data_IF_643153877566
#
_entry.id   IF_643153877566
#
_cell.length_a   1.000
_cell.length_b   1.000
_cell.length_c   1.000
_cell.angle_alpha   90.00
_cell.angle_beta   90.00
_cell.angle_gamma   90.00
#
_symmetry.space_group_name_H-M   'P 1'
#
loop_
_entity.id
_entity.type
_entity.pdbx_description
1 polymer ?
#
# COMPACT_ATOMS: atom_id res chain seq x y z
N UNK A 1 -27.46 4.04 11.99
CA UNK A 1 -25.87 3.50 12.79
C UNK A 1 -25.14 3.74 12.65
N UNK A 2 -24.10 5.01 11.95
CA UNK A 2 -23.38 5.58 12.00
C UNK A 2 -23.67 7.13 12.94
N UNK A 3 -24.66 7.48 12.81
CA UNK A 3 -25.05 8.48 14.17
C UNK A 3 -24.91 8.02 15.36
N UNK A 4 -25.12 6.62 15.65
CA UNK A 4 -24.69 6.26 17.14
C UNK A 4 -23.63 6.27 17.74
N UNK A 5 -22.78 5.82 16.38
CA UNK A 5 -21.27 5.47 16.64
C UNK A 5 -20.55 6.88 17.07
N UNK A 6 -21.26 8.19 16.30
CA UNK A 6 -20.33 8.89 16.50
C UNK A 6 -21.09 9.17 17.52
N UNK A 7 -21.85 9.56 18.16
CA UNK A 7 -23.03 10.42 19.68
C UNK A 7 -21.98 9.66 20.57
N UNK A 8 -21.60 8.11 20.58
CA UNK A 8 -20.97 7.45 21.32
C UNK A 8 -19.26 7.61 21.86
N UNK A 9 -18.57 7.87 20.50
CA UNK A 9 -17.39 9.14 20.25
C UNK A 9 -17.55 10.15 20.53
N UNK A 10 -18.40 11.20 20.39
CA UNK A 10 -18.13 12.39 21.32
C UNK A 10 -19.43 12.89 22.52
N UNK A 11 -18.68 11.30 22.99
CA UNK A 11 -19.70 11.11 24.26
C UNK A 11 -18.87 12.55 25.57
N UNK A 12 -19.84 13.06 26.35
CA UNK A 12 -19.20 14.14 26.73
C UNK A 12 -18.35 13.92 28.01
N UNK A 13 -18.20 12.94 28.58
CA UNK A 13 -17.53 11.85 30.01
C UNK A 13 -16.37 11.89 29.57
N UNK A 14 -16.03 12.09 28.00
CA UNK A 14 -14.67 11.52 27.50
C UNK A 14 -14.04 12.55 27.05
N UNK A 15 -14.15 13.38 26.68
CA UNK A 15 -13.66 14.59 26.01
C UNK A 15 -13.78 15.80 26.83
N UNK A 16 -15.29 16.39 27.96
CA UNK A 16 -15.14 17.27 28.72
C UNK A 16 -15.03 17.11 29.70
N UNK A 17 -14.72 18.45 30.84
CA UNK A 17 -14.58 18.26 32.20
C UNK A 17 -16.07 18.01 32.71
N UNK A 18 -15.96 17.99 33.70
CA UNK A 18 -17.72 17.46 34.72
C UNK A 18 -18.41 18.76 34.68
N UNK A 19 -19.66 18.94 34.45
CA UNK A 19 -20.45 20.21 34.14
C UNK A 19 -20.29 20.91 33.02
N UNK A 20 -19.99 20.42 32.02
CA UNK A 20 -19.56 21.17 30.98
C UNK A 20 -20.45 20.04 29.93
N UNK A 21 -21.11 20.49 28.88
CA UNK A 21 -21.34 20.26 28.18
C UNK A 21 -21.41 20.38 26.89
N UNK A 22 -21.50 19.65 25.18
CA UNK A 22 -21.42 20.62 24.27
C UNK A 22 -22.35 21.49 23.56
N UNK A 23 -23.34 21.43 24.02
CA UNK A 23 -24.28 22.53 23.90
C UNK A 23 -23.60 24.05 24.29
N UNK A 24 -23.04 24.11 25.36
CA UNK A 24 -22.32 24.89 26.20
C UNK A 24 -21.50 26.01 25.68
N UNK A 25 -20.75 24.89 25.00
CA UNK A 25 -19.75 25.42 23.66
C UNK A 25 -19.89 25.19 22.47
N UNK A 26 -20.91 25.81 22.12
CA UNK A 26 -21.45 25.73 20.63
C UNK A 26 -21.80 27.46 20.25
N UNK A 27 -21.01 27.82 19.48
CA UNK A 27 -20.85 29.47 19.44
C UNK A 27 -22.10 29.89 18.99
N UNK A 28 -22.87 30.86 20.00
CA UNK A 28 -23.80 31.68 20.14
C UNK A 28 -23.90 33.29 20.41
N UNK A 29 -24.63 33.97 19.89
CA UNK A 29 -25.05 35.17 19.97
C UNK A 29 -24.60 36.16 21.25
N UNK A 30 -24.66 35.40 22.63
CA UNK A 30 -24.72 35.35 23.67
C UNK A 30 -23.31 35.23 24.04
N UNK A 31 -22.57 34.86 23.44
CA UNK A 31 -21.50 34.26 24.35
C UNK A 31 -20.36 34.86 23.85
N UNK A 32 -19.51 35.42 24.68
CA UNK A 32 -18.37 36.10 24.92
C UNK A 32 -17.03 35.54 24.30
N UNK A 33 -16.93 33.90 24.18
CA UNK A 33 -16.23 33.43 23.41
C UNK A 33 -16.44 32.57 22.40
N UNK A 34 -16.15 32.65 20.95
CA UNK A 34 -16.10 31.85 20.34
C UNK A 34 -15.15 30.21 20.19
N UNK A 35 -15.94 29.35 21.08
CA UNK A 35 -15.23 28.40 20.88
C UNK A 35 -15.40 27.54 19.61
N UNK A 36 -14.38 26.78 18.38
CA UNK A 36 -14.36 26.15 17.41
C UNK A 36 -15.31 24.90 17.15
N UNK A 37 -16.50 24.52 16.36
CA UNK A 37 -17.37 23.68 16.41
C UNK A 37 -16.80 22.12 16.31
N UNK A 38 -16.82 21.44 16.97
CA UNK A 38 -16.34 20.27 16.98
C UNK A 38 -16.78 19.40 15.49
N UNK A 39 -17.94 19.94 15.34
CA UNK A 39 -18.29 19.07 14.19
C UNK A 39 -17.57 19.15 12.86
N UNK A 40 -16.50 20.50 12.99
CA UNK A 40 -15.81 20.73 11.91
C UNK A 40 -14.70 19.52 11.85
N UNK A 41 -13.89 19.57 12.83
CA UNK A 41 -13.37 17.99 12.70
C UNK A 41 -13.76 16.66 11.67
N UNK A 42 -15.11 16.66 11.61
CA UNK A 42 -15.53 15.54 10.57
C UNK A 42 -15.51 16.07 9.19
N UNK A 43 -15.36 16.99 8.78
CA UNK A 43 -14.96 17.62 7.48
C UNK A 43 -13.66 16.95 6.66
N UNK A 44 -12.06 17.24 7.61
CA UNK A 44 -10.87 16.74 6.58
C UNK A 44 -11.16 15.08 6.28
N UNK A 45 -12.01 14.51 7.13
CA UNK A 45 -12.38 12.82 7.23
C UNK A 45 -12.43 12.38 5.41
N UNK A 46 -13.61 13.10 4.91
CA UNK A 46 -13.89 12.78 3.55
C UNK A 46 -12.65 13.60 2.61
N UNK A 47 -12.48 14.45 2.96
CA UNK A 47 -11.50 15.68 2.32
C UNK A 47 -10.46 14.52 1.88
N UNK A 48 -9.47 14.45 3.17
CA UNK A 48 -8.79 13.20 3.11
C UNK A 48 -8.59 12.14 2.40
N UNK A 49 -10.15 11.58 2.06
CA UNK A 49 -10.51 10.42 1.24
C UNK A 49 -10.53 10.86 -0.25
N UNK A 50 -10.65 11.94 -0.30
CA UNK A 50 -10.86 12.53 -1.80
C UNK A 50 -9.63 12.83 -2.39
N UNK A 51 -8.43 13.43 -1.27
CA UNK A 51 -7.19 14.18 -1.64
C UNK A 51 -6.66 12.57 -2.06
N UNK A 52 -6.79 11.70 -1.44
CA UNK A 52 -6.04 10.28 -1.66
C UNK A 52 -6.36 9.33 -2.78
N UNK A 53 -7.81 9.66 -2.97
CA UNK A 53 -8.44 8.90 -4.67
C UNK A 53 -7.91 10.04 -5.62
N UNK A 54 -7.53 11.34 -5.66
CA UNK A 54 -7.25 12.30 -6.27
C UNK A 54 -5.96 11.80 -7.00
N UNK A 55 -4.91 11.75 -5.94
CA UNK A 55 -3.47 11.07 -5.75
C UNK A 55 -3.74 9.82 -6.57
N UNK A 56 -4.12 8.77 -6.17
CA UNK A 56 -4.36 7.41 -6.84
C UNK A 56 -4.36 7.80 -8.56
N UNK A 57 -5.94 8.49 -8.89
CA UNK A 57 -6.29 8.73 -10.35
C UNK A 57 -5.18 9.60 -10.95
N UNK A 58 -4.67 10.91 -10.36
CA UNK A 58 -3.47 11.14 -11.27
C UNK A 58 -2.46 9.94 -11.31
N UNK A 59 -1.64 10.21 -10.29
CA UNK A 59 -0.41 7.90 -10.57
C UNK A 59 -0.87 7.95 -11.41
N UNK A 60 -2.17 6.93 -11.61
CA UNK A 60 -3.19 5.83 -12.54
C UNK A 60 -2.82 6.15 -14.16
N UNK A 61 -3.60 7.30 -14.25
CA UNK A 61 -3.99 7.82 -15.44
C UNK A 61 -3.42 9.14 -15.80
N UNK A 62 -2.30 10.19 -15.16
CA UNK A 62 -1.24 10.64 -15.88
C UNK A 62 0.05 10.33 -15.42
N UNK A 63 0.64 9.86 -14.30
CA UNK A 63 1.92 9.44 -14.26
C UNK A 63 2.44 8.04 -15.06
N UNK A 64 1.23 7.04 -14.99
CA UNK A 64 1.02 5.87 -15.77
C UNK A 64 2.00 6.41 -17.12
N UNK A 65 1.00 6.58 -17.99
CA UNK A 65 0.74 6.93 -19.33
C UNK A 65 2.49 7.80 -19.51
N UNK A 66 2.33 8.90 -18.90
CA UNK A 66 3.86 9.64 -18.88
C UNK A 66 4.54 9.00 -19.12
N UNK A 67 4.92 7.81 -17.86
CA UNK A 67 5.92 6.77 -17.97
C UNK A 67 6.03 6.21 -18.77
N UNK A 68 5.26 5.82 -19.06
CA UNK A 68 5.24 5.20 -20.62
C UNK A 68 5.47 6.15 -22.01
N UNK A 69 5.43 6.91 -22.20
CA UNK A 69 5.46 8.10 -22.99
C UNK A 69 7.26 7.93 -23.05
N UNK A 70 7.55 8.29 -21.86
CA UNK A 70 9.19 8.43 -21.52
C UNK A 70 9.81 6.91 -21.75
N UNK A 71 9.62 6.06 -22.27
CA UNK A 71 9.47 5.08 -22.78
C UNK A 71 10.48 4.00 -21.02
N UNK A 72 10.16 4.43 -20.45
CA UNK A 72 10.13 3.58 -18.96
C UNK A 72 8.88 2.65 -18.98
N UNK A 73 9.45 1.14 -19.47
CA UNK A 73 8.55 0.26 -19.25
C UNK A 73 8.12 -0.11 -17.87
N UNK A 74 6.95 -0.07 -17.63
CA UNK A 74 6.22 -0.24 -16.12
C UNK A 74 6.62 -1.66 -15.68
N UNK A 75 7.67 -1.47 -15.53
CA UNK A 75 8.31 -3.02 -14.53
C UNK A 75 7.89 -2.98 -13.31
N UNK A 76 6.42 -3.34 -13.05
CA UNK A 76 6.15 -3.81 -11.53
C UNK A 76 7.07 -4.90 -11.59
N UNK A 77 7.87 -4.69 -10.35
CA UNK A 77 8.55 -6.32 -10.11
C UNK A 77 7.57 -7.47 -10.34
N UNK A 78 7.70 -8.83 -11.20
CA UNK A 78 6.95 -9.80 -11.52
C UNK A 78 7.17 -10.44 -9.92
N UNK A 79 6.70 -10.56 -9.76
CA UNK A 79 6.50 -11.82 -8.82
C UNK A 79 7.32 -12.87 -9.51
N UNK A 80 8.71 -13.52 -8.56
CA UNK A 80 9.32 -14.79 -9.32
C UNK A 80 7.96 -15.83 -9.33
N UNK A 81 7.95 -16.59 -9.76
CA UNK A 81 7.13 -17.77 -10.66
C UNK A 81 7.36 -18.92 -9.06
N UNK A 82 7.05 -19.49 -8.32
CA UNK A 82 7.01 -20.76 -7.40
C UNK A 82 7.77 -21.68 -8.15
N UNK A 83 9.39 -21.93 -8.41
CA UNK A 83 9.99 -23.36 -8.49
C UNK A 83 10.21 -23.99 -7.49
N UNK A 84 9.47 -24.94 -7.33
CA UNK A 84 10.14 -26.25 -6.17
C UNK A 84 12.14 -26.50 -6.00
N UNK A 85 12.89 -26.60 -7.60
CA UNK A 85 13.87 -26.46 -7.57
C UNK A 85 14.49 -25.30 -7.27
N UNK A 86 14.45 -24.60 -6.66
CA UNK A 86 14.48 -23.21 -6.68
C UNK A 86 14.50 -23.04 -4.64
N UNK A 87 13.56 -23.33 -4.62
CA UNK A 87 13.25 -23.16 -3.07
C UNK A 87 13.76 -24.32 -2.71
N UNK A 88 13.60 -25.37 -2.89
CA UNK A 88 14.51 -26.66 -2.50
C UNK A 88 16.44 -26.35 -2.50
N UNK A 89 16.54 -25.51 -3.72
CA UNK A 89 18.11 -24.94 -3.23
C UNK A 89 18.57 -23.64 -2.52
N UNK A 90 17.59 -23.04 -1.94
CA UNK A 90 17.46 -22.01 -0.81
C UNK A 90 17.39 -22.64 0.39
N UNK A 91 16.60 -23.70 0.25
CA UNK A 91 16.66 -24.27 1.96
C UNK A 91 17.65 -24.90 2.25
N UNK A 92 18.55 -25.62 0.64
CA UNK A 92 19.66 -26.18 0.82
C UNK A 92 20.77 -25.11 1.53
N UNK A 93 21.01 -23.81 0.74
CA UNK A 93 22.34 -23.24 0.34
C UNK A 93 21.43 -21.52 0.35
N UNK A 94 21.37 -20.92 1.77
CA UNK A 94 20.38 -19.87 1.58
C UNK A 94 21.34 -18.61 1.42
N UNK A 95 22.51 -18.59 1.05
CA UNK A 95 23.32 -17.92 0.67
C UNK A 95 23.61 -18.40 -1.31
N UNK A 96 23.04 -17.53 -1.89
CA UNK A 96 23.49 -17.49 -3.15
C UNK A 96 24.62 -17.39 -3.50
N UNK A 97 26.18 -18.68 -3.30
CA UNK A 97 27.25 -18.22 -4.23
C UNK A 97 27.00 -17.75 -5.51
N UNK A 98 27.27 -16.37 -6.31
CA UNK A 98 27.19 -16.47 -7.61
C UNK A 98 27.68 -17.44 -8.64
N UNK A 99 28.23 -17.90 -8.30
CA UNK A 99 28.87 -19.39 -8.84
C UNK A 99 27.92 -20.19 -9.06
N UNK A 100 27.09 -20.48 -8.31
CA UNK A 100 26.21 -21.91 -8.66
C UNK A 100 24.98 -21.39 -9.34
N UNK A 101 24.88 -20.08 -10.12
CA UNK A 101 23.51 -19.84 -11.02
C UNK A 101 24.20 -20.32 -12.43
N UNK A 102 25.20 -20.46 -12.50
CA UNK A 102 25.93 -21.02 -13.84
C UNK A 102 25.64 -22.45 -13.42
N UNK A 103 24.25 -23.46 -13.71
CA UNK A 103 24.54 -24.56 -14.10
C UNK A 103 25.96 -24.60 -14.50
N UNK A 104 26.81 -25.44 -14.36
CA UNK A 104 28.23 -26.02 -14.99
C UNK A 104 28.12 -25.90 -16.45
N UNK A 105 28.83 -25.33 -17.09
CA UNK A 105 28.37 -24.93 -18.58
C UNK A 105 28.64 -26.36 -19.17
N UNK A 106 29.70 -27.14 -18.54
CA UNK A 106 29.74 -28.75 -18.69
C UNK A 106 28.81 -29.28 -18.84
N UNK A 107 27.74 -29.40 -17.84
CA UNK A 107 26.58 -29.91 -17.45
C UNK A 107 25.55 -29.67 -18.73
N UNK A 108 25.47 -28.34 -18.90
CA UNK A 108 24.21 -28.33 -20.15
C UNK A 108 24.86 -28.87 -21.27
N UNK A 109 26.65 -28.42 -21.99
CA UNK A 109 26.90 -28.82 -22.66
C UNK A 109 26.74 -30.78 -22.65
N UNK A 110 27.16 -31.31 -21.74
CA UNK A 110 26.72 -32.63 -21.46
C UNK A 110 25.25 -33.17 -21.87
N UNK A 111 24.58 -32.58 -21.76
CA UNK A 111 23.34 -32.79 -21.98
C UNK A 111 22.77 -32.54 -23.33
N UNK A 112 23.30 -31.34 -23.79
CA UNK A 112 23.22 -30.92 -25.48
C UNK A 112 23.94 -31.87 -26.45
N UNK A 113 24.98 -32.75 -25.85
CA UNK A 113 25.75 -33.58 -26.28
C UNK A 113 24.93 -35.03 -26.46
N UNK A 114 24.24 -35.40 -25.33
CA UNK A 114 24.16 -36.71 -25.29
C UNK A 114 22.42 -36.45 -26.33
N UNK A 115 21.63 -35.49 -25.83
CA UNK A 115 20.50 -35.14 -26.91
C UNK A 115 21.30 -35.16 -28.23
N UNK A 116 22.09 -34.73 -28.96
CA UNK A 116 22.20 -34.97 -30.48
C UNK A 116 22.92 -36.16 -30.79
N UNK A 117 23.42 -37.28 -29.54
CA UNK A 117 23.69 -38.61 -29.78
C UNK A 117 22.72 -39.44 -29.93
N UNK A 118 21.70 -39.15 -29.59
CA UNK A 118 20.17 -39.86 -29.71
C UNK A 118 19.69 -39.83 -30.68
N UNK A 119 19.67 -38.91 -31.19
CA UNK A 119 18.87 -38.03 -32.58
C UNK A 119 19.48 -38.34 -33.56
N UNK A 120 20.90 -38.36 -33.93
CA UNK A 120 21.66 -38.77 -35.12
C UNK A 120 21.93 -40.49 -35.15
#
# INVERSE_FOLDING_TARGET
MLRALLNKFWDEDVWLPPNTTWEDITPGPDKAVVYADYRHLLYPIPLALVLIALRQVLEKYWFAPFGRSLGIKNTRPKKAPNNSKLELAYIDCPKIKHKQLFLSKDEVISLTLRYNALYL
#
